data_IF_447476015501
#
_entry.id   IF_447476015501
#
_cell.length_a   1.000
_cell.length_b   1.000
_cell.length_c   1.000
_cell.angle_alpha   90.00
_cell.angle_beta   90.00
_cell.angle_gamma   90.00
#
_symmetry.space_group_name_H-M   'P 1'
#
loop_
_entity.id
_entity.type
_entity.pdbx_description
1 polymer ?
#
# COMPACT_ATOMS: atom_id res chain seq x y z
N UNK A 1 22.19 43.09 -22.16
CA UNK A 1 21.23 43.76 -21.11
C UNK A 1 20.64 43.23 -20.37
N UNK A 2 21.25 42.31 -18.85
CA UNK A 2 21.25 43.28 -18.06
C UNK A 2 19.72 42.68 -17.26
N UNK A 3 20.45 42.21 -16.42
CA UNK A 3 19.71 41.58 -15.09
C UNK A 3 18.59 42.16 -14.80
N UNK A 4 17.54 42.66 -13.99
CA UNK A 4 16.89 43.34 -12.75
C UNK A 4 15.47 42.81 -13.17
N UNK A 5 15.37 41.54 -11.54
CA UNK A 5 15.11 41.98 -10.13
C UNK A 5 13.49 41.46 -9.68
N UNK A 6 12.51 41.21 -9.57
CA UNK A 6 12.08 40.67 -8.10
C UNK A 6 11.16 42.11 -7.30
N UNK A 7 10.12 41.81 -7.82
CA UNK A 7 9.03 42.18 -6.57
C UNK A 7 8.00 41.67 -6.73
N UNK A 8 7.04 41.09 -6.01
CA UNK A 8 6.42 40.97 -4.35
C UNK A 8 5.13 40.88 -4.75
N UNK A 9 4.67 40.26 -4.08
CA UNK A 9 3.01 40.14 -3.23
C UNK A 9 3.39 39.21 -1.81
N UNK A 10 4.37 39.54 -0.95
CA UNK A 10 4.31 39.10 0.60
C UNK A 10 3.46 40.04 0.82
N UNK A 11 3.37 39.65 2.23
CA UNK A 11 1.62 40.33 3.28
C UNK A 11 0.20 39.84 2.88
N UNK A 12 -0.24 39.35 3.93
CA UNK A 12 -0.56 39.29 4.88
C UNK A 12 -1.04 37.83 5.64
N UNK A 13 -0.32 37.32 6.68
CA UNK A 13 0.14 37.08 7.79
C UNK A 13 -1.53 36.96 8.74
N UNK A 14 -1.72 35.92 9.18
CA UNK A 14 -2.25 35.57 10.31
C UNK A 14 -4.16 35.42 10.75
N UNK A 15 -4.04 33.87 11.07
CA UNK A 15 -5.48 33.57 12.26
C UNK A 15 -5.18 31.96 12.32
N UNK A 16 -4.17 31.89 13.34
CA UNK A 16 -4.66 31.20 14.58
C UNK A 16 -4.98 29.92 14.91
N UNK A 17 -3.76 29.03 15.75
CA UNK A 17 -3.93 28.18 16.25
C UNK A 17 -5.45 27.46 16.54
N UNK A 18 -5.52 25.90 16.44
CA UNK A 18 -6.34 25.51 17.33
C UNK A 18 -5.75 24.14 18.07
N UNK A 19 -4.90 24.48 19.15
CA UNK A 19 -4.53 22.86 20.48
C UNK A 19 -4.50 21.48 19.92
N UNK A 20 -3.14 21.32 20.19
CA UNK A 20 -2.84 19.86 20.87
C UNK A 20 -3.52 19.91 22.00
N UNK A 21 -4.14 18.59 22.17
CA UNK A 21 -4.11 17.71 24.04
C UNK A 21 -5.22 16.76 23.24
N UNK A 22 -4.95 15.30 23.86
CA UNK A 22 -5.86 14.97 24.09
C UNK A 22 -6.06 13.21 23.70
N UNK A 23 -4.78 12.52 24.62
CA UNK A 23 -5.17 11.31 24.58
C UNK A 23 -6.01 10.16 24.04
N UNK A 24 -5.31 9.50 23.49
CA UNK A 24 -5.77 7.50 23.49
C UNK A 24 -4.82 7.15 23.59
N UNK A 25 -3.93 6.48 25.05
CA UNK A 25 -2.97 5.23 25.40
C UNK A 25 -4.14 4.46 25.75
N UNK A 26 -4.26 3.69 24.60
CA UNK A 26 -5.43 2.42 24.81
C UNK A 26 -4.41 1.10 25.28
N UNK A 27 -4.25 1.05 26.19
CA UNK A 27 -4.07 -0.54 26.59
C UNK A 27 -3.45 -1.51 26.38
N UNK A 28 -2.56 -1.83 26.65
CA UNK A 28 -1.43 -2.95 26.15
C UNK A 28 -2.45 -3.92 26.74
N UNK A 29 -3.20 -4.94 25.50
CA UNK A 29 -3.46 -6.72 26.52
C UNK A 29 -2.90 -7.32 26.19
N UNK A 30 -2.51 -7.40 27.74
CA UNK A 30 -1.56 -9.14 27.18
C UNK A 30 -2.88 -10.05 27.38
N UNK A 31 -3.53 -10.58 26.69
CA UNK A 31 -4.60 -11.40 26.66
C UNK A 31 -5.05 -12.47 25.87
N UNK A 32 -3.97 -13.56 25.72
CA UNK A 32 -4.11 -14.91 25.55
C UNK A 32 -5.77 -15.23 26.01
N UNK A 33 -6.65 -15.70 24.87
CA UNK A 33 -7.93 -15.88 25.02
C UNK A 33 -8.43 -16.33 23.67
N UNK A 34 -8.16 -17.73 23.97
CA UNK A 34 -9.03 -19.00 23.34
C UNK A 34 -10.70 -18.58 23.66
N UNK A 35 -11.35 -18.63 22.57
CA UNK A 35 -12.91 -18.70 22.77
C UNK A 35 -13.57 -18.21 21.71
N UNK A 36 -13.36 -18.70 20.55
CA UNK A 36 -14.99 -18.14 19.81
C UNK A 36 -15.74 -19.27 19.35
N UNK A 37 -16.53 -19.55 20.09
CA UNK A 37 -17.20 -21.03 19.73
C UNK A 37 -18.44 -20.52 18.86
N UNK A 38 -18.02 -21.24 17.45
CA UNK A 38 -19.39 -21.22 16.34
C UNK A 38 -19.66 -22.60 16.46
N UNK A 39 -21.11 -22.94 17.58
CA UNK A 39 -21.51 -23.85 17.12
C UNK A 39 -22.92 -23.32 16.10
N UNK A 40 -23.07 -23.30 15.55
CA UNK A 40 -24.22 -24.38 15.09
C UNK A 40 -24.85 -23.98 13.33
N UNK A 41 -24.02 -24.94 12.84
CA UNK A 41 -25.01 -25.50 11.18
C UNK A 41 -23.90 -26.56 10.43
N UNK A 42 -23.46 -27.71 10.46
CA UNK A 42 -24.20 -28.59 9.80
C UNK A 42 -23.64 -29.98 10.57
N UNK A 43 -24.72 -30.87 10.41
CA UNK A 43 -24.73 -32.21 10.95
C UNK A 43 -25.16 -32.87 9.71
N UNK A 44 -23.81 -33.88 9.65
CA UNK A 44 -23.88 -34.94 9.06
C UNK A 44 -23.22 -35.04 7.41
N UNK A 45 -21.80 -35.51 8.12
CA UNK A 45 -21.08 -36.44 7.07
C UNK A 45 -20.18 -36.92 7.99
N UNK A 46 -19.51 -38.45 8.37
CA UNK A 46 -18.09 -38.98 8.91
C UNK A 46 -17.63 -39.04 7.31
N UNK A 47 -16.80 -38.22 6.97
CA UNK A 47 -15.98 -37.83 6.42
C UNK A 47 -14.68 -37.42 7.14
N UNK A 48 -13.31 -37.79 6.85
CA UNK A 48 -12.01 -37.41 7.49
C UNK A 48 -12.37 -35.72 7.52
N UNK A 49 -11.80 -35.26 9.33
CA UNK A 49 -10.99 -34.25 9.27
C UNK A 49 -9.94 -34.00 8.63
N UNK A 50 -9.71 -33.76 7.84
CA UNK A 50 -8.79 -33.31 7.19
C UNK A 50 -8.37 -31.71 7.74
N UNK A 51 -7.90 -31.19 8.06
CA UNK A 51 -7.70 -29.40 8.36
C UNK A 51 -7.71 -28.76 7.00
N UNK A 52 -8.72 -28.81 6.87
CA UNK A 52 -9.33 -27.38 5.78
C UNK A 52 -8.06 -26.66 5.99
N UNK A 53 -6.75 -26.65 5.90
CA UNK A 53 -5.42 -25.77 5.22
C UNK A 53 -6.67 -24.95 4.28
N UNK A 54 -7.46 -24.03 5.08
CA UNK A 54 -7.94 -22.69 3.73
C UNK A 54 -6.39 -22.28 3.73
N UNK A 55 -5.81 -22.55 2.61
CA UNK A 55 -5.43 -21.91 1.29
C UNK A 55 -5.58 -20.92 0.62
N UNK A 56 -6.05 -19.86 1.84
CA UNK A 56 -6.37 -18.80 1.24
C UNK A 56 -5.03 -17.64 0.63
N UNK A 57 -4.95 -18.18 -0.52
CA UNK A 57 -3.54 -17.54 -1.48
C UNK A 57 -3.63 -16.54 -0.64
N UNK A 58 -3.05 -15.36 0.20
CA UNK A 58 -3.27 -13.97 0.20
C UNK A 58 -2.15 -13.84 -0.52
N UNK A 59 -2.58 -12.75 -1.71
CA UNK A 59 -1.61 -11.61 -2.03
C UNK A 59 -1.52 -10.59 -1.34
N UNK A 60 0.08 -10.38 -1.29
CA UNK A 60 0.09 -8.92 -0.51
C UNK A 60 1.26 -7.96 -1.57
N UNK A 61 0.85 -6.97 -1.04
CA UNK A 61 1.38 -5.44 -1.41
C UNK A 61 2.10 -4.19 -0.39
N UNK A 62 3.55 -3.81 -0.52
CA UNK A 62 4.24 -2.93 0.21
C UNK A 62 3.57 -1.71 -0.12
N UNK A 63 3.34 -0.98 -1.24
CA UNK A 63 2.92 0.39 -1.84
C UNK A 63 1.53 0.44 -1.29
N UNK A 64 0.35 -0.43 -1.29
CA UNK A 64 -0.47 -0.27 -1.02
C UNK A 64 -1.57 -0.70 -2.33
N UNK A 65 -1.07 -1.21 -3.00
CA UNK A 65 -1.98 -1.64 -4.30
C UNK A 65 -0.92 -1.38 -5.63
N UNK A 66 -1.72 -0.49 -6.33
CA UNK A 66 -0.81 -0.30 -7.96
C UNK A 66 -0.95 1.52 -7.55
N UNK A 67 -0.01 1.69 -6.42
CA UNK A 67 0.50 3.02 -5.48
C UNK A 67 2.14 3.28 -6.82
N UNK A 68 1.82 3.91 -7.80
CA UNK A 68 3.30 4.23 -8.90
C UNK A 68 3.96 5.60 -7.97
N UNK A 69 3.81 6.05 -6.70
CA UNK A 69 4.51 6.67 -6.06
C UNK A 69 5.78 6.39 -5.26
N UNK A 70 5.45 5.05 -4.64
CA UNK A 70 6.12 4.35 -3.57
C UNK A 70 6.62 3.25 -4.25
N UNK A 71 8.02 2.78 -4.31
CA UNK A 71 8.53 1.74 -4.98
C UNK A 71 7.95 0.33 -3.93
N UNK A 72 7.69 -0.27 -4.34
CA UNK A 72 6.76 -1.19 -4.17
C UNK A 72 7.35 -3.20 -4.24
N UNK A 73 6.37 -3.75 -4.08
CA UNK A 73 6.49 -5.05 -4.43
C UNK A 73 5.08 -5.91 -4.22
N UNK A 74 4.94 -6.78 -4.87
CA UNK A 74 3.61 -7.99 -4.96
C UNK A 74 4.41 -8.98 -4.91
N UNK A 75 3.73 -9.63 -3.29
CA UNK A 75 3.63 -11.32 -2.79
C UNK A 75 2.99 -12.04 -2.92
N UNK A 76 2.63 -13.05 -3.72
CA UNK A 76 1.94 -14.22 -3.89
C UNK A 76 1.83 -15.34 -3.21
N UNK A 77 1.42 -16.51 -3.20
CA UNK A 77 1.68 -17.68 -3.08
C UNK A 77 2.85 -18.36 -3.89
N UNK A 78 2.99 -18.10 -5.34
CA UNK A 78 3.84 -18.24 -6.30
C UNK A 78 5.53 -17.53 -6.46
N UNK A 79 5.36 -16.75 -6.10
CA UNK A 79 6.18 -15.94 -6.34
C UNK A 79 6.66 -14.34 -5.73
N UNK A 80 7.43 -13.77 -5.81
CA UNK A 80 7.40 -12.53 -5.35
C UNK A 80 7.52 -10.94 -6.48
N UNK A 81 7.17 -10.25 -6.96
CA UNK A 81 7.25 -9.69 -8.44
C UNK A 81 7.52 -7.82 -7.55
N UNK A 82 8.70 -7.86 -8.09
CA UNK A 82 9.22 -5.82 -7.66
C UNK A 82 8.61 -5.58 -8.69
N UNK A 83 8.62 -4.22 -8.74
CA UNK A 83 8.62 -3.42 -9.46
C UNK A 83 9.68 -2.37 -9.91
N UNK A 84 9.65 -2.31 -11.46
CA UNK A 84 11.10 -1.91 -11.83
C UNK A 84 10.94 -1.12 -13.06
N UNK A 85 11.63 0.17 -13.54
CA UNK A 85 11.28 1.05 -14.37
C UNK A 85 12.18 0.45 -15.23
N UNK A 86 11.53 0.16 -16.61
CA UNK A 86 11.38 -0.58 -17.76
C UNK A 86 11.89 0.87 -18.57
N UNK A 87 12.04 1.95 -18.46
CA UNK A 87 12.51 3.38 -19.21
C UNK A 87 12.40 4.53 -18.50
N UNK A 88 12.51 5.63 -18.97
CA UNK A 88 12.27 6.72 -18.03
C UNK A 88 11.44 7.33 -17.70
N UNK A 89 10.14 6.61 -18.55
CA UNK A 89 8.93 7.29 -18.53
C UNK A 89 7.96 5.82 -18.09
N UNK A 90 8.60 4.51 -18.33
CA UNK A 90 7.48 3.55 -17.59
C UNK A 90 7.82 2.81 -16.94
N UNK A 91 6.93 2.52 -15.54
CA UNK A 91 7.23 1.62 -14.54
C UNK A 91 6.31 -0.06 -15.00
N UNK A 92 7.13 -0.88 -14.61
CA UNK A 92 6.44 -2.18 -14.47
C UNK A 92 5.78 -2.19 -12.95
N UNK A 93 4.47 -2.19 -12.87
CA UNK A 93 4.18 -2.01 -11.61
C UNK A 93 3.76 -3.50 -11.40
N UNK A 94 3.92 -3.41 -10.24
CA UNK A 94 3.27 -5.09 -9.50
C UNK A 94 2.11 -5.35 -8.81
N UNK A 95 0.81 -5.31 -8.87
CA UNK A 95 -0.24 -5.35 -7.82
C UNK A 95 -1.17 -6.67 -7.46
N UNK A 96 -1.46 -6.65 -6.47
CA UNK A 96 -2.70 -7.83 -6.00
C UNK A 96 -4.36 -7.78 -6.83
N UNK A 97 -4.25 -8.70 -7.40
CA UNK A 97 -5.78 -9.04 -8.14
C UNK A 97 -6.37 -10.17 -7.81
N UNK A 98 -7.40 -10.98 -6.77
CA UNK A 98 -7.76 -12.07 -6.75
C UNK A 98 -6.82 -12.92 -6.41
N UNK A 99 -5.85 -12.85 -5.52
CA UNK A 99 -4.63 -13.45 -4.90
C UNK A 99 -3.91 -13.41 -5.65
N UNK A 100 -3.56 -12.77 -6.86
CA UNK A 100 -2.52 -13.17 -7.50
C UNK A 100 -1.68 -11.98 -7.62
N UNK A 101 -0.32 -11.99 -7.89
CA UNK A 101 0.53 -10.74 -8.17
C UNK A 101 0.51 -10.76 -10.38
N UNK A 102 -0.26 -9.27 -10.38
CA UNK A 102 -0.59 -8.67 -11.84
C UNK A 102 0.97 -7.66 -11.74
N UNK A 103 0.80 -7.83 -13.24
CA UNK A 103 2.12 -7.00 -13.30
C UNK A 103 1.37 -6.28 -14.97
N UNK A 104 2.05 -4.77 -15.35
CA UNK A 104 1.13 -3.76 -16.12
C UNK A 104 2.54 -2.62 -16.18
N UNK A 105 2.49 -2.22 -17.61
CA UNK A 105 3.36 -1.52 -18.26
C UNK A 105 2.72 -0.14 -17.35
N UNK A 106 3.54 0.79 -16.95
CA UNK A 106 1.93 1.80 -16.83
C UNK A 106 3.04 3.27 -16.88
N UNK A 107 2.47 4.38 -17.64
CA UNK A 107 3.29 5.31 -18.15
C UNK A 107 3.55 6.60 -16.31
N UNK A 108 4.38 6.61 -16.25
CA UNK A 108 4.65 8.11 -15.11
C UNK A 108 3.68 9.06 -15.83
N UNK A 109 3.29 9.73 -14.88
CA UNK A 109 2.70 10.99 -15.06
C UNK A 109 3.08 12.09 -16.06
N UNK A 110 2.80 13.50 -16.36
CA UNK A 110 3.19 14.40 -16.78
C UNK A 110 4.53 14.96 -15.43
N UNK A 111 5.43 15.39 -15.83
CA UNK A 111 6.97 15.79 -15.33
C UNK A 111 7.39 15.00 -13.91
N UNK A 112 6.96 13.55 -13.96
CA UNK A 112 7.15 12.32 -13.57
C UNK A 112 8.24 11.76 -14.00
N UNK A 113 9.45 10.52 -13.74
CA UNK A 113 10.12 10.06 -14.20
C UNK A 113 10.71 8.65 -13.38
N UNK A 114 10.31 7.49 -14.04
CA UNK A 114 10.79 6.16 -12.77
C UNK A 114 11.92 6.29 -12.67
N UNK A 115 12.51 6.17 -11.70
CA UNK A 115 13.61 6.36 -10.80
C UNK A 115 13.30 4.96 -9.12
N UNK A 116 14.39 3.99 -10.00
CA UNK A 116 14.43 2.86 -8.43
C UNK A 116 12.56 2.20 -8.51
N UNK A 117 12.40 1.92 -9.38
CA UNK A 117 10.77 1.44 -9.31
C UNK A 117 10.09 2.58 -8.66
N UNK A 118 9.79 3.43 -8.90
CA UNK A 118 8.53 4.58 -8.19
C UNK A 118 8.77 5.70 -9.65
N UNK A 119 7.93 6.01 -9.90
CA UNK A 119 7.33 7.60 -10.38
C UNK A 119 7.82 8.55 -9.57
N UNK A 120 8.94 9.52 -9.95
CA UNK A 120 9.38 10.81 -9.40
C UNK A 120 9.06 11.67 -9.91
N UNK A 121 9.14 13.43 -9.12
CA UNK A 121 9.00 14.32 -9.79
C UNK A 121 10.38 14.92 -9.93
N UNK A 122 10.26 15.19 -11.92
CA UNK A 122 11.59 15.78 -12.06
C UNK A 122 12.08 17.20 -12.21
#
# INVERSE_FOLDING_TARGET
MAKQLLSNNFQIAAVVAVALIGLSLITSATGFGVGFDSTTLNRGSAGAITPEIDGSVTCTTTDGGSNLYVNGFCTDSHDTKREVCLSSGELEESYCVSNMCLTEIINCPKDYSCQQGACVIQ
#
